data_IF_707641822738
#
_entry.id   IF_707641822738
#
_cell.length_a   1.000
_cell.length_b   1.000
_cell.length_c   1.000
_cell.angle_alpha   90.00
_cell.angle_beta   90.00
_cell.angle_gamma   90.00
#
_symmetry.space_group_name_H-M   'P 1'
#
loop_
_entity.id
_entity.type
_entity.pdbx_description
1 polymer ?
#
# COMPACT_ATOMS: atom_id res chain seq x y z
N UNK A 1 3.48 -83.57 2.13
CA UNK A 1 4.13 -82.55 1.18
C UNK A 1 3.27 -81.29 1.74
N UNK A 2 3.53 -80.87 2.93
CA UNK A 2 3.02 -79.73 3.26
C UNK A 2 3.42 -78.32 2.78
N UNK A 3 2.55 -77.64 2.19
CA UNK A 3 2.84 -76.83 1.64
C UNK A 3 3.02 -75.12 3.09
N UNK A 4 4.01 -74.67 3.21
CA UNK A 4 4.03 -73.78 3.94
C UNK A 4 3.54 -72.48 3.47
N UNK A 5 2.68 -71.76 4.34
CA UNK A 5 2.05 -70.68 3.76
C UNK A 5 2.58 -69.63 4.74
N UNK A 6 3.38 -68.91 4.15
CA UNK A 6 4.05 -67.39 4.58
C UNK A 6 3.37 -66.41 4.76
N UNK A 7 3.10 -65.93 5.37
CA UNK A 7 2.10 -64.58 5.96
C UNK A 7 2.50 -63.37 5.42
N UNK A 8 1.59 -62.49 5.04
CA UNK A 8 2.14 -61.26 3.90
C UNK A 8 2.78 -60.48 5.12
N UNK A 9 4.04 -59.39 4.37
CA UNK A 9 4.62 -58.68 4.98
C UNK A 9 3.78 -57.28 5.61
N UNK A 10 4.26 -56.91 6.77
CA UNK A 10 3.36 -55.48 7.19
C UNK A 10 3.35 -54.49 6.19
N UNK A 11 2.18 -54.12 5.78
CA UNK A 11 1.64 -53.38 4.42
C UNK A 11 2.56 -51.71 4.99
N UNK A 12 2.85 -51.23 4.19
CA UNK A 12 4.27 -49.83 3.54
C UNK A 12 2.87 -49.02 4.42
N UNK A 13 2.50 -47.96 4.98
CA UNK A 13 1.63 -47.35 4.98
C UNK A 13 1.30 -46.15 4.06
N UNK A 14 0.38 -46.49 3.11
CA UNK A 14 0.03 -45.90 2.11
C UNK A 14 -0.15 -44.23 2.24
N UNK A 15 0.51 -43.95 1.22
CA UNK A 15 1.18 -42.56 1.35
C UNK A 15 -0.03 -41.69 1.62
N UNK A 16 -0.21 -40.59 2.76
CA UNK A 16 -0.77 -39.56 3.60
C UNK A 16 -1.28 -38.74 1.66
N UNK A 17 -2.58 -38.72 1.02
CA UNK A 17 -2.70 -37.45 -0.10
C UNK A 17 -2.67 -36.41 1.06
N UNK A 18 -1.88 -35.32 1.20
CA UNK A 18 -1.83 -34.48 1.07
C UNK A 18 -2.59 -33.79 0.74
N UNK A 19 -3.93 -33.36 1.30
CA UNK A 19 -4.71 -32.65 0.78
C UNK A 19 -4.48 -31.22 1.00
N UNK A 20 -3.98 -30.71 -0.21
CA UNK A 20 -3.87 -29.59 -0.14
C UNK A 20 -5.13 -28.44 0.46
N UNK A 21 -4.93 -27.72 1.42
CA UNK A 21 -6.00 -26.95 2.06
C UNK A 21 -6.72 -26.49 0.75
N UNK A 22 -8.07 -26.74 0.10
CA UNK A 22 -9.11 -26.06 -0.30
C UNK A 22 -9.61 -25.00 0.24
N UNK A 23 -8.79 -23.48 -0.51
CA UNK A 23 -8.92 -22.21 0.07
C UNK A 23 -10.13 -22.40 -0.80
N UNK A 24 -10.84 -22.29 0.22
CA UNK A 24 -12.47 -21.85 -0.20
C UNK A 24 -12.93 -20.22 0.10
N UNK A 25 -12.87 -20.07 -1.51
CA UNK A 25 -12.84 -18.68 -1.38
C UNK A 25 -14.17 -17.66 -0.49
N UNK A 26 -14.82 -18.57 -0.11
CA UNK A 26 -15.86 -17.88 1.34
C UNK A 26 -15.06 -17.37 2.58
N UNK A 27 -13.99 -17.88 2.37
CA UNK A 27 -13.39 -17.32 4.24
C UNK A 27 -13.07 -15.73 3.76
N UNK A 28 -12.60 -15.34 2.67
CA UNK A 28 -12.19 -14.27 1.97
C UNK A 28 -13.33 -12.97 2.08
N UNK A 29 -14.49 -13.40 1.49
CA UNK A 29 -15.54 -12.36 1.45
C UNK A 29 -16.29 -12.41 3.12
N UNK A 30 -15.93 -13.74 3.43
CA UNK A 30 -16.56 -13.28 5.23
C UNK A 30 -15.47 -12.20 5.88
N UNK A 31 -14.54 -12.63 5.87
CA UNK A 31 -13.28 -11.47 6.45
C UNK A 31 -13.36 -10.01 5.97
N UNK A 32 -13.70 -9.84 4.66
CA UNK A 32 -14.08 -8.40 4.26
C UNK A 32 -15.38 -7.59 5.02
N UNK A 33 -16.31 -8.36 4.84
CA UNK A 33 -17.82 -8.02 5.40
C UNK A 33 -17.21 -7.78 7.34
N UNK A 34 -16.38 -7.46 8.06
CA UNK A 34 -15.69 -7.76 9.57
C UNK A 34 -14.72 -6.45 9.14
N UNK A 35 -14.36 -5.88 8.46
CA UNK A 35 -13.45 -5.07 8.78
C UNK A 35 -14.65 -3.62 8.85
N UNK A 36 -14.10 -3.32 10.31
CA UNK A 36 -14.61 -2.26 11.08
C UNK A 36 -13.85 -1.04 10.84
N UNK A 37 -13.02 -0.71 10.56
CA UNK A 37 -11.80 0.28 10.33
C UNK A 37 -10.50 0.20 9.66
N UNK A 38 -10.16 1.20 9.25
CA UNK A 38 -8.92 1.15 8.70
C UNK A 38 -7.66 0.30 9.02
N UNK A 39 -7.38 0.01 9.86
CA UNK A 39 -6.43 -0.25 10.55
C UNK A 39 -6.71 -2.43 10.64
N UNK A 40 -7.57 -2.14 10.57
CA UNK A 40 -8.35 -4.21 10.18
C UNK A 40 -8.13 -3.84 8.79
N UNK A 41 -8.42 -2.83 7.95
CA UNK A 41 -8.59 -3.46 6.68
C UNK A 41 -6.81 -3.17 6.05
N UNK A 42 -6.04 -2.67 6.67
CA UNK A 42 -4.82 -2.51 6.17
C UNK A 42 -4.25 -4.30 6.56
N UNK A 43 -4.50 -5.14 7.36
CA UNK A 43 -4.20 -6.43 7.75
C UNK A 43 -4.77 -7.27 6.13
N UNK A 44 -5.81 -6.78 5.57
CA UNK A 44 -5.71 -8.08 4.07
C UNK A 44 -4.68 -7.51 3.18
N UNK A 45 -3.98 -8.13 3.02
CA UNK A 45 -2.37 -8.07 2.13
C UNK A 45 -3.00 -7.54 0.92
N UNK A 46 -4.02 -8.15 0.31
CA UNK A 46 -4.16 -7.30 -0.88
C UNK A 46 -4.51 -5.64 -0.97
N UNK A 47 -5.74 -5.07 -0.11
CA UNK A 47 -5.88 -4.23 -0.20
C UNK A 47 -4.44 -2.99 0.60
N UNK A 48 -3.91 -3.19 1.59
CA UNK A 48 -2.66 -3.18 1.49
C UNK A 48 -1.50 -2.85 0.71
N UNK A 49 -1.37 -4.01 -0.22
CA UNK A 49 -0.70 -3.19 -1.53
C UNK A 49 -1.44 -2.59 -2.35
N UNK A 50 -2.75 -2.75 -2.35
CA UNK A 50 -2.91 -1.53 -3.29
C UNK A 50 -3.18 -0.17 -2.93
N UNK A 51 -3.36 0.06 -1.62
CA UNK A 51 -3.08 1.30 -0.88
C UNK A 51 -1.74 1.81 -1.33
N UNK A 52 -0.58 0.96 -0.94
CA UNK A 52 0.38 1.53 -1.03
C UNK A 52 1.02 1.76 -2.23
N UNK A 53 1.03 0.97 -3.52
CA UNK A 53 1.09 1.38 -4.86
C UNK A 53 1.08 2.29 -5.42
N UNK A 54 -0.50 2.94 -5.06
CA UNK A 54 -1.39 4.25 -5.26
C UNK A 54 -0.35 5.02 -4.59
N UNK A 55 -0.45 5.01 -3.14
CA UNK A 55 0.27 6.03 -2.41
C UNK A 55 2.11 5.91 -2.68
N UNK A 56 2.66 5.18 -3.59
CA UNK A 56 3.75 5.30 -4.14
C UNK A 56 4.20 5.94 -5.74
N UNK A 57 2.84 5.91 -6.02
CA UNK A 57 2.79 6.69 -7.48
C UNK A 57 2.22 7.45 -7.40
N UNK A 58 1.35 8.34 -6.20
CA UNK A 58 1.34 9.67 -5.62
C UNK A 58 2.78 10.25 -5.03
N UNK A 59 3.29 9.63 -4.59
CA UNK A 59 4.31 10.20 -3.64
C UNK A 59 5.76 10.70 -4.75
N UNK A 60 5.81 9.81 -6.04
CA UNK A 60 6.65 10.19 -7.11
C UNK A 60 6.02 11.01 -8.23
N UNK A 61 5.34 11.83 -8.25
CA UNK A 61 4.42 12.74 -8.73
C UNK A 61 5.25 13.89 -8.26
N UNK A 62 6.13 15.10 -9.20
CA UNK A 62 6.24 16.46 -9.08
C UNK A 62 5.16 17.24 -8.79
N UNK A 63 4.99 17.78 -7.29
CA UNK A 63 4.65 18.69 -7.28
C UNK A 63 5.03 19.91 -7.12
N UNK A 64 5.08 21.30 -7.88
CA UNK A 64 5.54 22.17 -8.32
C UNK A 64 4.72 23.47 -7.55
N UNK A 65 5.06 24.62 -7.46
CA UNK A 65 4.59 25.73 -7.07
C UNK A 65 4.65 26.53 -8.28
N UNK A 66 3.50 27.26 -8.87
CA UNK A 66 4.01 27.59 -10.26
C UNK A 66 3.23 28.90 -10.27
N UNK A 67 3.52 30.39 -11.02
CA UNK A 67 3.01 31.28 -10.71
C UNK A 67 2.53 31.78 -12.19
N UNK A 68 1.59 32.10 -12.43
CA UNK A 68 0.69 32.15 -13.42
C UNK A 68 0.74 33.83 -13.77
N UNK A 69 1.77 33.97 -15.25
CA UNK A 69 1.65 35.21 -15.89
C UNK A 69 0.57 35.72 -16.84
N UNK A 70 -0.29 36.80 -16.26
CA UNK A 70 -1.35 36.88 -17.00
C UNK A 70 -0.94 37.84 -18.30
N UNK A 71 0.21 38.61 -18.28
CA UNK A 71 0.24 38.63 -19.68
C UNK A 71 0.77 37.93 -20.93
N UNK A 72 1.47 37.01 -20.65
CA UNK A 72 1.92 35.78 -21.39
C UNK A 72 0.86 34.33 -21.54
N UNK A 73 -0.23 34.61 -20.73
CA UNK A 73 -1.07 33.62 -19.93
C UNK A 73 -0.07 32.21 -19.76
N UNK A 74 1.20 31.96 -19.72
CA UNK A 74 1.62 31.03 -19.26
C UNK A 74 1.94 30.60 -17.57
N UNK A 75 1.92 29.37 -17.40
CA UNK A 75 2.50 28.56 -16.28
C UNK A 75 4.18 28.80 -15.88
N UNK A 76 4.71 29.45 -15.16
CA UNK A 76 6.10 29.27 -14.54
C UNK A 76 6.59 28.74 -13.10
N UNK A 77 6.98 28.36 -13.28
CA UNK A 77 7.85 27.70 -11.98
C UNK A 77 8.53 28.62 -11.04
N UNK A 78 8.09 29.31 -9.77
CA UNK A 78 8.80 30.56 -9.65
C UNK A 78 9.70 30.22 -8.41
N UNK A 79 11.00 30.53 -8.99
CA UNK A 79 12.02 30.01 -7.99
C UNK A 79 13.14 31.20 -7.57
N UNK A 80 12.27 31.97 -6.88
CA UNK A 80 12.62 33.56 -6.25
C UNK A 80 11.77 33.33 -5.26
N UNK A 81 12.98 34.22 -4.19
CA UNK A 81 11.93 34.15 -2.90
C UNK A 81 11.67 33.05 -2.20
N UNK A 82 9.83 33.55 -1.98
CA UNK A 82 9.10 32.46 -1.22
C UNK A 82 9.00 31.26 -2.38
N UNK A 83 8.74 31.20 -3.57
CA UNK A 83 8.56 30.38 -4.50
C UNK A 83 9.53 29.24 -4.54
N UNK A 84 10.54 29.83 -4.34
CA UNK A 84 11.49 28.75 -4.40
C UNK A 84 11.82 27.92 -3.02
N UNK A 85 11.39 28.87 -1.24
CA UNK A 85 10.76 27.47 -0.36
C UNK A 85 9.81 26.97 -0.70
N UNK A 86 8.96 27.58 -1.50
CA UNK A 86 7.60 26.79 -0.90
C UNK A 86 7.85 25.53 -1.90
N UNK A 87 8.47 25.32 -3.32
CA UNK A 87 8.83 24.38 -4.08
C UNK A 87 9.99 23.29 -3.49
N UNK A 88 11.04 24.22 -2.72
CA UNK A 88 12.04 22.90 -1.18
C UNK A 88 11.15 22.46 -0.99
N UNK A 89 9.68 22.60 -0.03
CA UNK A 89 9.24 22.05 0.88
C UNK A 89 8.11 20.95 -0.02
N UNK A 90 7.90 21.12 -1.29
CA UNK A 90 6.85 20.65 -2.33
C UNK A 90 8.02 19.20 -2.44
N UNK A 91 8.98 19.26 -2.97
CA UNK A 91 9.60 18.56 -3.34
C UNK A 91 10.74 18.35 -2.75
N UNK A 92 11.77 18.14 -2.20
CA UNK A 92 12.50 17.44 -1.76
C UNK A 92 12.78 17.38 0.29
N UNK A 93 12.41 18.44 1.09
CA UNK A 93 11.96 18.52 2.67
C UNK A 93 10.33 19.26 3.05
N UNK A 94 9.53 17.97 3.26
CA UNK A 94 8.73 18.54 3.93
C UNK A 94 8.61 19.42 5.56
N UNK A 95 9.46 18.62 6.34
CA UNK A 95 10.30 18.76 7.30
C UNK A 95 11.02 18.25 7.87
N UNK A 96 12.34 19.13 8.93
CA UNK A 96 13.70 18.16 9.51
C UNK A 96 13.63 16.77 9.60
N UNK A 97 12.11 16.29 9.80
CA UNK A 97 12.55 14.67 10.22
C UNK A 97 11.76 13.76 8.66
N UNK A 98 10.78 14.65 7.85
CA UNK A 98 10.51 14.04 6.97
C UNK A 98 10.39 14.58 5.64
N UNK A 99 10.55 13.62 4.39
CA UNK A 99 10.81 13.79 3.05
C UNK A 99 9.63 14.47 2.14
N UNK A 100 9.34 15.00 1.50
CA UNK A 100 8.42 15.34 0.41
C UNK A 100 7.84 14.35 0.23
N UNK A 101 8.75 13.12 -0.32
CA UNK A 101 7.88 12.17 -0.90
C UNK A 101 7.05 11.27 0.27
N UNK A 102 7.49 11.01 1.36
CA UNK A 102 6.90 10.66 2.47
C UNK A 102 5.87 11.21 2.64
N UNK A 103 5.26 12.98 2.97
CA UNK A 103 4.64 13.19 3.46
C UNK A 103 3.39 13.71 2.25
N UNK A 104 3.64 12.93 0.97
CA UNK A 104 2.69 13.13 -0.01
C UNK A 104 2.09 11.36 -0.06
N UNK A 105 3.18 10.34 0.49
CA UNK A 105 2.34 9.16 0.23
C UNK A 105 1.65 9.32 1.91
N UNK A 106 1.70 9.68 3.04
CA UNK A 106 0.94 9.78 4.04
C UNK A 106 -0.64 10.72 3.72
N UNK A 107 -0.25 11.58 2.46
CA UNK A 107 -1.76 12.51 2.35
C UNK A 107 -2.66 11.20 1.96
N UNK A 108 -1.92 10.70 0.64
CA UNK A 108 -2.56 10.11 0.15
C UNK A 108 -3.17 8.39 1.00
N UNK A 109 -2.38 8.11 2.28
CA UNK A 109 -3.08 6.88 2.66
C UNK A 109 -4.12 7.44 3.28
N UNK A 110 -3.77 8.61 4.12
CA UNK A 110 -5.05 8.93 4.40
C UNK A 110 -6.40 9.28 4.08
N UNK A 111 -5.84 9.84 2.51
CA UNK A 111 -7.07 10.38 1.80
C UNK A 111 -7.96 8.94 1.08
N UNK A 112 -7.37 7.87 0.89
CA UNK A 112 -7.60 6.24 1.02
C UNK A 112 -8.69 6.24 2.03
N UNK A 113 -8.59 6.10 3.19
CA UNK A 113 -8.80 5.62 4.19
C UNK A 113 -9.91 6.44 4.81
N UNK A 114 -10.15 7.79 4.91
CA UNK A 114 -10.48 8.77 5.59
C UNK A 114 -11.45 9.28 4.84
N UNK A 115 -10.90 9.29 3.80
CA UNK A 115 -11.51 9.94 2.36
C UNK A 115 -10.84 11.86 2.57
N UNK A 116 -10.10 12.02 3.51
CA UNK A 116 -9.69 13.75 3.96
C UNK A 116 -8.10 13.04 4.25
N UNK A 117 -7.68 14.38 3.56
CA UNK A 117 -6.01 14.28 4.63
C UNK A 117 -5.77 16.11 4.89
N UNK A 118 -5.30 16.40 5.88
CA UNK A 118 -4.58 17.61 6.32
C UNK A 118 -2.97 17.50 6.75
N UNK A 119 -2.48 18.54 6.10
CA UNK A 119 -1.26 18.75 6.49
C UNK A 119 -1.57 20.57 6.86
N UNK A 120 -0.77 20.32 8.38
CA UNK A 120 -0.82 20.85 9.29
C UNK A 120 0.67 21.98 8.82
N UNK A 121 0.43 23.66 8.97
CA UNK A 121 1.85 24.34 8.30
C UNK A 121 2.07 25.19 9.60
N UNK A 122 2.90 25.17 10.49
CA UNK A 122 3.69 25.77 11.26
C UNK A 122 4.27 26.77 11.02
N UNK A 123 4.32 28.24 11.27
CA UNK A 123 4.88 29.27 10.95
C UNK A 123 5.68 29.49 12.12
#
# INVERSE_FOLDING_TARGET
MVREVTPPAPGVPSSTTEQEPKVQGGDYQERIAYVRGPQEALCAGTLYRAVNLRADTMSAMPVQYQKRDFEKGNYQVDMRGLGKRINYLLQEEANPIMTASDMWKLVEINRLFYGNSFVYIER
#
